data_IF_939553530167
#
_entry.id   IF_939553530167
#
_cell.length_a   1.000
_cell.length_b   1.000
_cell.length_c   1.000
_cell.angle_alpha   90.00
_cell.angle_beta   90.00
_cell.angle_gamma   90.00
#
_symmetry.space_group_name_H-M   'P 1'
#
loop_
_entity.id
_entity.type
_entity.pdbx_description
1 polymer ?
#
# COMPACT_ATOMS: atom_id res chain seq x y z
N UNK A 1 -5.83 -22.71 20.50
CA UNK A 1 -6.10 -21.88 19.30
C UNK A 1 -5.36 -20.74 18.90
N UNK A 2 -4.76 -20.91 17.77
CA UNK A 2 -3.83 -19.56 17.68
C UNK A 2 -5.06 -18.24 17.11
N UNK A 3 -4.52 -17.16 17.68
CA UNK A 3 -5.60 -15.84 17.00
C UNK A 3 -5.63 -15.81 15.82
N UNK A 4 -4.89 -16.36 14.89
CA UNK A 4 -5.16 -16.24 13.61
C UNK A 4 -6.61 -16.99 12.96
N UNK A 5 -6.51 -18.42 14.00
CA UNK A 5 -7.57 -19.57 14.01
C UNK A 5 -8.68 -18.69 14.40
N UNK A 6 -8.67 -18.17 15.68
CA UNK A 6 -10.31 -17.39 15.98
C UNK A 6 -10.09 -16.09 15.08
N UNK A 7 -9.67 -15.46 14.70
CA UNK A 7 -10.15 -14.24 13.43
C UNK A 7 -10.79 -14.63 12.26
N UNK A 8 -10.32 -15.97 12.12
CA UNK A 8 -10.35 -16.44 10.48
C UNK A 8 -12.05 -18.12 10.43
N UNK A 9 -12.41 -17.89 11.69
CA UNK A 9 -13.05 -19.38 11.83
C UNK A 9 -14.27 -19.17 11.76
N UNK A 10 -15.15 -18.28 11.36
CA UNK A 10 -16.59 -17.90 9.97
C UNK A 10 -15.58 -17.55 8.68
N UNK A 11 -14.84 -17.69 8.19
CA UNK A 11 -14.59 -17.22 6.68
C UNK A 11 -14.34 -18.25 5.94
N UNK A 12 -15.54 -18.56 5.27
CA UNK A 12 -15.71 -20.10 4.14
C UNK A 12 -15.55 -19.81 2.92
N UNK A 13 -15.72 -17.99 2.89
CA UNK A 13 -15.61 -18.03 1.00
C UNK A 13 -14.71 -17.52 0.77
N UNK A 14 -14.34 -17.15 -0.51
CA UNK A 14 -13.05 -16.75 -1.22
C UNK A 14 -12.79 -15.53 -0.50
N UNK A 15 -11.33 -14.91 -0.18
CA UNK A 15 -10.79 -14.22 0.70
C UNK A 15 -9.84 -13.13 -0.23
N UNK A 16 -10.16 -11.67 -0.07
CA UNK A 16 -8.85 -11.02 -1.00
C UNK A 16 -8.54 -10.36 1.06
N UNK A 17 -7.22 -10.21 1.52
CA UNK A 17 -6.30 -10.41 2.04
C UNK A 17 -5.58 -8.75 1.11
N UNK A 18 -5.22 -7.21 1.43
CA UNK A 18 -5.01 -6.22 0.83
C UNK A 18 -4.37 -5.26 2.01
N UNK A 19 -3.12 -5.21 1.67
CA UNK A 19 -2.00 -4.11 2.26
C UNK A 19 -1.61 -3.42 1.72
N UNK A 20 -0.79 -2.21 1.72
CA UNK A 20 -0.42 -1.54 1.08
C UNK A 20 0.77 -0.04 1.75
N UNK A 21 1.40 0.43 1.08
CA UNK A 21 2.28 1.29 1.61
C UNK A 21 2.64 2.10 0.89
N UNK A 22 2.38 3.39 1.24
CA UNK A 22 3.29 4.84 0.89
C UNK A 22 4.86 4.88 0.92
N UNK A 23 5.53 4.74 -0.26
CA UNK A 23 7.15 4.62 -0.23
C UNK A 23 7.61 6.01 0.12
N UNK A 24 7.65 6.74 0.98
CA UNK A 24 8.08 8.11 1.09
C UNK A 24 9.21 8.35 1.82
N UNK A 25 9.88 7.24 2.25
CA UNK A 25 11.05 7.09 2.58
C UNK A 25 11.13 5.27 3.37
N UNK A 26 12.69 5.41 3.85
CA UNK A 26 13.01 4.23 4.24
C UNK A 26 12.04 3.15 5.43
N UNK A 27 11.64 2.60 4.86
CA UNK A 27 10.61 1.62 6.03
C UNK A 27 11.16 1.29 7.06
N UNK A 28 10.54 1.19 8.42
CA UNK A 28 11.14 1.13 9.53
C UNK A 28 10.73 -0.39 9.94
N UNK A 29 11.66 -0.87 11.17
CA UNK A 29 10.91 -2.35 11.67
C UNK A 29 9.39 -2.37 11.76
N UNK A 30 8.84 -1.33 11.95
CA UNK A 30 7.34 -1.13 12.73
C UNK A 30 6.54 -1.69 11.90
N UNK A 31 7.00 -0.97 9.90
CA UNK A 31 6.46 -1.25 9.01
C UNK A 31 6.17 -2.85 8.12
N UNK A 32 6.87 -3.36 9.22
CA UNK A 32 6.66 -4.80 8.76
C UNK A 32 5.41 -5.41 9.64
N UNK A 33 5.06 -4.82 10.44
CA UNK A 33 3.67 -5.33 11.26
C UNK A 33 2.56 -6.05 10.54
N UNK A 34 2.31 -4.87 9.60
CA UNK A 34 0.76 -5.59 8.86
C UNK A 34 0.83 -6.13 7.70
N UNK A 35 2.73 -6.74 6.96
CA UNK A 35 2.58 -7.24 6.16
C UNK A 35 2.79 -9.03 6.72
N UNK A 36 3.23 -9.07 8.00
CA UNK A 36 3.39 -10.34 9.06
C UNK A 36 2.19 -10.67 9.09
N UNK A 37 1.10 -9.91 10.05
CA UNK A 37 -0.21 -10.12 10.20
C UNK A 37 -0.83 -10.48 9.17
N UNK A 38 -0.86 -9.91 7.79
CA UNK A 38 -1.72 -10.54 6.89
C UNK A 38 -1.14 -12.03 5.72
N UNK A 39 0.09 -11.80 6.29
CA UNK A 39 0.68 -13.50 5.84
C UNK A 39 0.41 -14.48 6.93
N UNK A 40 0.64 -13.98 8.15
CA UNK A 40 -0.12 -15.41 9.05
C UNK A 40 -1.78 -15.66 8.78
N UNK A 41 -2.40 -14.25 8.58
CA UNK A 41 -4.02 -14.49 8.00
C UNK A 41 -3.91 -15.37 6.94
N UNK A 42 -3.45 -15.09 5.78
CA UNK A 42 -3.48 -15.95 4.41
C UNK A 42 -3.26 -16.79 4.79
N UNK A 43 -1.52 -17.38 5.36
CA UNK A 43 -1.39 -18.76 5.50
C UNK A 43 -2.63 -19.98 6.30
N UNK A 44 -3.16 -19.17 7.49
CA UNK A 44 -4.07 -19.93 8.11
C UNK A 44 -5.51 -20.19 7.17
N UNK A 45 -5.85 -18.88 6.31
CA UNK A 45 -7.17 -19.91 5.53
C UNK A 45 -6.45 -20.43 4.30
N UNK A 46 -5.08 -20.44 3.87
CA UNK A 46 -4.69 -21.30 3.03
C UNK A 46 -4.56 -22.73 3.18
N UNK A 47 -3.99 -23.16 4.53
CA UNK A 47 -4.24 -24.34 5.26
C UNK A 47 -5.49 -25.02 5.36
N UNK A 48 -6.24 -24.39 5.57
CA UNK A 48 -8.20 -24.45 6.21
C UNK A 48 -8.88 -24.70 4.46
N UNK A 49 -7.90 -24.42 3.38
CA UNK A 49 -8.32 -24.52 2.08
C UNK A 49 -9.49 -23.25 1.83
N UNK A 50 -9.61 -22.47 2.15
CA UNK A 50 -10.15 -21.26 2.04
C UNK A 50 -9.72 -20.93 0.61
N UNK A 51 -10.32 -20.19 -0.52
CA UNK A 51 -9.52 -19.40 -1.54
C UNK A 51 -9.46 -18.25 -0.99
N UNK A 52 -8.03 -18.05 -0.98
CA UNK A 52 -7.40 -16.82 -0.49
C UNK A 52 -6.12 -16.11 -1.93
N UNK A 53 -6.78 -14.77 -1.47
CA UNK A 53 -5.56 -14.08 -2.43
C UNK A 53 -4.75 -12.82 -1.54
N UNK A 54 -3.35 -12.75 -1.74
CA UNK A 54 -2.98 -11.70 -0.73
C UNK A 54 -2.51 -10.50 -1.69
N UNK A 55 -2.89 -9.73 -1.62
CA UNK A 55 -2.27 -8.65 -2.22
C UNK A 55 -1.27 -7.08 -1.64
N UNK A 56 -0.31 -6.55 -2.11
CA UNK A 56 0.23 -5.81 -1.64
C UNK A 56 0.77 -4.83 -2.25
N UNK A 57 0.01 -3.52 -2.03
CA UNK A 57 -0.04 -2.20 -3.28
C UNK A 57 1.24 -1.29 -2.67
N UNK A 58 1.55 -0.83 -3.91
CA UNK A 58 2.77 0.55 -3.52
C UNK A 58 1.89 1.50 -4.11
N UNK A 59 1.78 2.82 -2.96
CA UNK A 59 0.82 3.94 -3.19
C UNK A 59 1.47 5.04 -3.57
N UNK A 60 2.25 4.68 -4.68
CA UNK A 60 2.82 5.49 -5.23
C UNK A 60 3.20 6.76 -5.93
N UNK A 61 0.96 7.30 -6.04
CA UNK A 61 0.47 8.51 -6.55
C UNK A 61 0.57 9.15 -5.60
N UNK A 62 0.52 8.69 -3.95
CA UNK A 62 0.29 9.42 -2.80
C UNK A 62 1.22 10.84 -3.56
N UNK A 63 1.31 12.25 -2.75
CA UNK A 63 1.83 13.13 -2.67
C UNK A 63 3.22 13.05 -1.56
N UNK A 64 4.33 13.90 -2.02
CA UNK A 64 5.40 14.04 -1.56
C UNK A 64 4.76 14.95 -0.29
N UNK A 65 4.49 14.71 1.01
CA UNK A 65 4.01 15.44 2.28
C UNK A 65 5.08 15.39 3.41
N UNK A 66 5.86 14.60 3.45
CA UNK A 66 7.28 14.63 4.24
C UNK A 66 8.97 14.18 3.79
N UNK A 67 9.54 14.84 3.81
CA UNK A 67 11.09 14.69 2.98
C UNK A 67 11.69 14.06 4.11
N UNK A 68 12.44 12.92 3.41
CA UNK A 68 13.33 11.95 4.65
C UNK A 68 14.83 12.65 5.37
N UNK A 69 14.72 12.39 6.08
CA UNK A 69 15.30 13.07 7.05
C UNK A 69 16.76 13.11 6.24
N UNK A 70 17.48 14.41 6.35
CA UNK A 70 18.32 14.46 5.40
C UNK A 70 18.67 14.70 3.94
N UNK A 71 17.59 14.50 3.22
CA UNK A 71 17.12 14.46 2.11
C UNK A 71 16.29 16.17 1.36
N UNK A 72 16.46 17.13 2.42
CA UNK A 72 15.87 18.08 2.03
C UNK A 72 15.97 19.42 0.56
N UNK A 73 17.34 19.85 0.41
CA UNK A 73 17.69 19.73 -0.49
C UNK A 73 17.38 19.17 -1.87
N UNK A 74 17.40 17.88 -1.70
CA UNK A 74 17.20 17.42 -3.31
C UNK A 74 15.58 17.06 -3.52
N UNK A 75 14.66 17.10 -2.11
CA UNK A 75 13.10 16.63 -2.70
C UNK A 75 12.29 18.55 -2.15
N UNK A 76 12.51 18.93 -1.81
CA UNK A 76 12.20 20.29 -1.52
C UNK A 76 10.76 20.86 -2.70
N UNK A 77 11.78 20.33 -3.75
CA UNK A 77 11.01 21.61 -4.55
C UNK A 77 9.90 20.40 -5.60
N UNK A 78 9.91 19.11 -5.04
CA UNK A 78 8.88 17.95 -5.01
C UNK A 78 7.74 17.61 -4.30
N UNK A 79 7.82 18.88 -3.08
CA UNK A 79 6.71 18.82 -2.02
C UNK A 79 5.26 18.95 -2.90
N UNK A 80 4.29 17.64 -2.92
CA UNK A 80 2.91 17.83 -3.03
C UNK A 80 2.91 16.87 -4.92
N UNK A 81 3.80 16.64 -5.07
CA UNK A 81 3.96 16.06 -6.51
C UNK A 81 4.08 14.59 -6.10
N UNK A 82 3.14 13.57 -7.14
CA UNK A 82 3.11 12.11 -6.58
C UNK A 82 4.55 11.36 -6.97
N UNK A 83 4.92 10.73 -5.19
CA UNK A 83 5.77 9.98 -5.51
C UNK A 83 6.77 9.02 -6.82
N UNK A 84 5.87 8.88 -7.56
CA UNK A 84 6.30 8.22 -9.00
C UNK A 84 6.99 9.06 -9.77
N UNK A 85 6.47 10.15 -9.39
CA UNK A 85 6.76 11.24 -11.03
C UNK A 85 8.43 11.99 -9.91
N UNK A 86 8.84 11.54 -9.09
CA UNK A 86 10.02 12.02 -8.47
C UNK A 86 11.30 11.78 -8.80
N UNK A 87 12.65 11.99 -9.17
CA UNK A 87 13.82 11.45 -9.28
C UNK A 87 14.20 10.79 -7.71
N UNK A 88 14.62 9.63 -7.99
CA UNK A 88 15.00 9.14 -6.94
C UNK A 88 16.25 9.84 -6.11
N UNK A 89 16.49 9.55 -5.02
CA UNK A 89 17.59 9.70 -4.05
C UNK A 89 18.94 9.73 -4.58
N UNK A 90 19.71 10.76 -4.26
CA UNK A 90 21.13 11.10 -5.30
C UNK A 90 22.05 9.68 -4.92
N UNK A 91 22.47 9.02 -6.01
CA UNK A 91 22.83 8.05 -6.38
C UNK A 91 22.46 6.62 -6.54
N UNK A 92 20.89 6.29 -6.03
CA UNK A 92 19.73 5.29 -6.48
C UNK A 92 20.07 4.95 -7.72
N UNK A 93 19.75 3.66 -8.18
CA UNK A 93 19.91 3.25 -9.76
C UNK A 93 18.28 3.40 -10.00
N UNK A 94 17.14 3.63 -8.91
CA UNK A 94 16.03 3.10 -9.59
C UNK A 94 15.55 4.50 -10.45
N UNK A 95 13.86 3.81 -10.43
CA UNK A 95 13.65 4.88 -11.63
C UNK A 95 13.19 6.48 -10.83
N UNK A 96 12.88 6.09 -9.54
CA UNK A 96 12.09 7.03 -8.93
C UNK A 96 12.05 7.00 -7.78
N UNK A 97 11.50 7.97 -6.64
CA UNK A 97 11.44 8.28 -5.36
C UNK A 97 10.50 6.82 -4.56
N UNK A 98 9.70 6.66 -5.15
CA UNK A 98 9.10 5.67 -4.77
C UNK A 98 9.60 3.95 -5.17
N UNK A 99 10.08 4.01 -6.48
CA UNK A 99 10.96 2.93 -6.98
C UNK A 99 12.28 2.19 -6.01
N UNK A 100 12.64 3.59 -5.74
CA UNK A 100 13.59 2.99 -4.56
C UNK A 100 13.39 2.74 -3.12
N UNK A 101 12.43 3.23 -2.69
CA UNK A 101 11.61 2.91 -1.41
C UNK A 101 11.14 1.34 -1.63
N UNK A 102 9.94 1.45 -1.90
CA UNK A 102 9.78 0.32 -2.24
C UNK A 102 10.31 -0.74 -2.77
N UNK A 103 11.29 -0.88 -3.41
CA UNK A 103 11.72 -2.10 -3.84
C UNK A 103 12.62 -2.44 -2.70
N UNK A 104 13.45 -2.16 -1.81
CA UNK A 104 13.97 -2.26 -0.47
C UNK A 104 12.89 -2.49 0.40
N UNK A 105 12.17 -2.35 0.40
CA UNK A 105 10.62 -2.74 1.37
C UNK A 105 10.52 -3.92 0.64
N UNK A 106 10.00 -4.73 -0.24
CA UNK A 106 9.80 -5.35 -0.73
C UNK A 106 11.07 -6.74 -0.97
N UNK A 107 12.35 -6.08 -0.75
CA UNK A 107 13.34 -7.18 -0.60
C UNK A 107 13.43 -7.98 0.28
N UNK A 108 12.69 -7.07 1.57
CA UNK A 108 12.97 -7.61 2.63
C UNK A 108 11.43 -8.70 2.69
N UNK A 109 10.62 -9.10 2.14
CA UNK A 109 9.55 -9.91 2.17
C UNK A 109 9.63 -10.93 1.73
N UNK A 110 10.95 -11.11 0.59
CA UNK A 110 11.73 -12.31 0.14
C UNK A 110 11.97 -13.27 0.75
N UNK A 111 13.17 -12.02 2.27
CA UNK A 111 13.94 -12.84 3.15
C UNK A 111 12.93 -13.49 4.04
N UNK A 112 11.12 -12.89 4.44
CA UNK A 112 10.74 -13.69 5.19
C UNK A 112 9.77 -14.38 4.42
N UNK A 113 10.26 -14.38 3.17
CA UNK A 113 8.98 -15.90 2.97
C UNK A 113 7.56 -15.29 2.93
N UNK A 114 7.27 -13.70 2.54
CA UNK A 114 5.97 -13.37 2.24
C UNK A 114 6.15 -12.96 0.62
N UNK A 115 5.13 -13.57 0.45
CA UNK A 115 4.57 -13.50 -1.24
C UNK A 115 3.02 -13.06 -1.60
N UNK A 116 3.20 -11.76 -1.35
CA UNK A 116 1.94 -11.64 -1.90
C UNK A 116 1.56 -11.16 -3.47
N UNK A 117 1.05 -10.77 -4.22
CA UNK A 117 0.47 -10.45 -5.37
C UNK A 117 1.01 -8.52 -5.30
N UNK A 118 1.93 -8.92 -5.63
CA UNK A 118 2.11 -6.96 -5.75
C UNK A 118 1.15 -6.04 -7.12
N UNK A 119 1.31 -4.65 -6.41
CA UNK A 119 0.47 -3.99 -7.64
C UNK A 119 1.01 -2.17 -7.31
N UNK A 120 0.84 -1.71 -8.23
CA UNK A 120 1.42 -0.13 -8.14
C UNK A 120 0.16 0.98 -8.30
N UNK A 121 0.03 2.09 -7.39
CA UNK A 121 -1.23 2.79 -7.54
C UNK A 121 -1.08 3.76 -9.13
N UNK A 122 -0.17 4.11 -9.46
CA UNK A 122 0.77 4.65 -10.61
C UNK A 122 0.04 3.64 -11.77
N UNK A 123 -0.02 2.49 -12.10
CA UNK A 123 -0.67 1.43 -13.00
C UNK A 123 -2.33 1.39 -13.10
N UNK A 124 -3.30 1.31 -11.76
CA UNK A 124 -4.24 1.47 -11.43
C UNK A 124 -4.59 2.52 -12.19
N UNK A 125 -4.08 3.97 -11.28
CA UNK A 125 -4.69 5.76 -12.01
C UNK A 125 -4.35 5.25 -13.51
N UNK A 126 -3.12 5.30 -14.03
CA UNK A 126 -2.64 5.85 -15.40
C UNK A 126 -3.65 4.51 -16.46
N UNK A 127 -3.97 2.95 -16.00
CA UNK A 127 -4.84 2.70 -16.79
C UNK A 127 -6.40 2.90 -16.32
N UNK A 128 -6.69 3.61 -15.71
CA UNK A 128 -8.42 4.31 -16.02
C UNK A 128 -9.12 3.36 -15.67
N UNK A 129 -8.55 2.58 -14.35
CA UNK A 129 -9.39 1.29 -13.71
C UNK A 129 -10.49 1.98 -12.72
N UNK A 130 -9.68 2.86 -12.17
CA UNK A 130 -10.14 3.98 -11.50
C UNK A 130 -11.61 4.89 -11.65
N UNK A 131 -11.02 5.37 -13.04
CA UNK A 131 -12.76 6.44 -13.81
C UNK A 131 -13.88 6.14 -13.28
N UNK A 132 -14.49 5.42 -13.68
CA UNK A 132 -15.79 5.27 -13.26
C UNK A 132 -16.37 5.43 -11.45
N UNK A 133 -15.08 4.98 -10.55
CA UNK A 133 -15.01 5.46 -9.35
C UNK A 133 -14.96 6.62 -8.78
N UNK A 134 -14.04 7.23 -9.63
CA UNK A 134 -13.68 8.33 -9.19
C UNK A 134 -14.82 9.63 -10.09
N UNK A 135 -15.50 9.67 -11.28
CA UNK A 135 -16.43 10.03 -11.63
C UNK A 135 -17.87 9.65 -10.69
N UNK A 136 -18.00 8.90 -10.01
CA UNK A 136 -19.08 8.73 -9.00
C UNK A 136 -18.68 9.33 -7.49
N UNK A 137 -17.96 9.50 -7.58
CA UNK A 137 -17.33 10.27 -5.90
C UNK A 137 -17.81 11.61 -6.64
N UNK A 138 -17.00 11.53 -7.11
CA UNK A 138 -17.58 13.36 -7.90
C UNK A 138 -18.90 14.29 -7.87
N UNK A 139 -19.70 13.07 -8.77
CA UNK A 139 -20.95 13.09 -8.96
C UNK A 139 -21.81 13.57 -7.64
N UNK A 140 -21.73 12.38 -6.55
CA UNK A 140 -22.18 12.54 -5.13
C UNK A 140 -21.06 13.10 -3.98
N UNK A 141 -20.84 13.99 -4.34
CA UNK A 141 -19.78 14.45 -3.29
C UNK A 141 -20.73 15.33 -1.60
N UNK A 142 -21.78 15.30 -2.66
CA UNK A 142 -22.53 16.18 -0.91
C UNK A 142 -22.56 14.87 -0.02
N UNK A 143 -22.80 13.76 -0.80
CA UNK A 143 -23.21 12.19 0.35
C UNK A 143 -21.61 12.06 1.19
N UNK A 144 -20.47 11.97 0.23
CA UNK A 144 -19.29 11.89 0.37
C UNK A 144 -19.35 12.99 1.88
N UNK A 145 -19.49 14.80 1.02
CA UNK A 145 -18.85 15.23 2.27
C UNK A 145 -19.89 14.93 3.91
N UNK A 146 -21.15 14.68 3.53
CA UNK A 146 -21.59 14.62 4.77
C UNK A 146 -21.85 12.84 5.56
N UNK A 147 -21.25 12.09 5.01
CA UNK A 147 -20.85 11.02 5.19
C UNK A 147 -19.31 11.04 6.11
N UNK A 148 -18.27 11.89 5.87
CA UNK A 148 -17.23 12.02 6.46
C UNK A 148 -17.51 13.13 7.69
N UNK A 149 -17.88 14.10 7.41
CA UNK A 149 -18.83 14.65 8.98
C UNK A 149 -19.41 13.70 9.85
N UNK A 150 -20.03 13.22 9.63
CA UNK A 150 -20.74 12.04 10.62
C UNK A 150 -20.06 11.48 11.06
N UNK A 151 -18.85 10.07 10.62
CA UNK A 151 -18.09 9.83 10.76
C UNK A 151 -17.00 10.82 11.81
N UNK A 152 -16.20 11.56 11.31
CA UNK A 152 -14.94 12.00 11.73
C UNK A 152 -15.57 13.04 12.33
N UNK A 153 -16.35 13.69 12.54
CA UNK A 153 -16.48 15.49 13.17
C UNK A 153 -16.55 16.37 12.67
#
# INVERSE_FOLDING_TARGET
MFWCDQLVNRLDEPQTINDSKTPSGRAHVGALRGPLIHDALFRTLKARGVPVRYLFGCDDYDPVDEIPYGEREHFERYLGAPLCNVPPPPGSTATDMADHYISEFWGVFRELGIEPEFYRMRDVYRSGRFNKAIDTILRHAAVVRRIYKEVSG
#
